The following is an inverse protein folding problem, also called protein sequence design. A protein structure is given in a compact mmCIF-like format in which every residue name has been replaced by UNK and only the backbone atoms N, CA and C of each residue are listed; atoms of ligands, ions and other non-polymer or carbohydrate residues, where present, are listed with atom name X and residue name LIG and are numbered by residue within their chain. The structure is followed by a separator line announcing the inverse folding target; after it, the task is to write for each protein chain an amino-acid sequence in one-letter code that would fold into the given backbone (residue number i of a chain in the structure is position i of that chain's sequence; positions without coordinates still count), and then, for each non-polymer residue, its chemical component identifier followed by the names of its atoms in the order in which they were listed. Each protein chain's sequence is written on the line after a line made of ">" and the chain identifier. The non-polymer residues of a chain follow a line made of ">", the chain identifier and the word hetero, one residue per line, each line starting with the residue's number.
data_IF_215157183088
#
_entry.id   IF_215157183088
#
_cell.length_a   1.000
_cell.length_b   1.000
_cell.length_c   1.000
_cell.angle_alpha   90.00
_cell.angle_beta   90.00
_cell.angle_gamma   90.00
#
_symmetry.space_group_name_H-M   'P 1'
#
loop_
_entity.id
_entity.type
_entity.pdbx_description
1 polymer ?
#
# COMPACT_ATOMS: atom_id res chain seq x y z
N UNK A 1 17.07 20.61 24.03
CA UNK A 1 17.34 19.21 23.25
C UNK A 1 17.08 19.97 21.77
N UNK A 2 18.12 18.59 20.52
CA UNK A 2 17.97 18.67 19.46
C UNK A 2 16.61 17.11 18.75
N UNK A 3 15.70 17.43 18.07
CA UNK A 3 14.58 16.32 17.84
C UNK A 3 14.79 16.06 16.13
N UNK A 4 14.65 15.45 15.95
CA UNK A 4 14.63 14.86 14.52
C UNK A 4 14.01 16.01 13.99
N UNK A 5 12.43 16.26 14.36
CA UNK A 5 11.91 17.11 13.20
C UNK A 5 12.85 19.22 13.11
N UNK A 6 13.75 18.94 14.51
CA UNK A 6 14.67 20.19 14.10
C UNK A 6 15.57 19.56 13.28
N UNK A 7 16.26 19.04 13.50
CA UNK A 7 17.54 18.42 11.99
C UNK A 7 16.92 18.61 10.53
N UNK A 8 15.08 17.76 10.56
CA UNK A 8 14.52 17.99 9.66
C UNK A 8 14.49 20.08 9.03
N UNK A 9 13.93 20.11 9.31
CA UNK A 9 14.03 21.96 9.70
C UNK A 9 15.49 22.62 8.78
N UNK A 10 16.82 22.35 9.37
CA UNK A 10 17.74 22.47 9.01
C UNK A 10 18.10 21.90 7.45
N UNK A 11 18.13 20.76 7.14
CA UNK A 11 18.50 20.08 6.16
C UNK A 11 18.16 20.60 4.85
N UNK A 12 18.95 20.42 4.01
CA UNK A 12 18.67 21.22 2.50
C UNK A 12 18.87 19.56 1.51
N UNK A 13 18.60 20.10 0.06
CA UNK A 13 18.81 19.12 -0.66
C UNK A 13 20.15 18.82 -0.55
N UNK A 14 20.71 16.83 -0.32
CA UNK A 14 21.20 16.36 -0.27
C UNK A 14 22.36 15.79 1.12
N UNK A 15 21.34 16.45 2.17
CA UNK A 15 21.52 16.75 3.70
C UNK A 15 21.32 15.32 3.87
N UNK A 16 22.03 14.22 4.67
CA UNK A 16 21.23 13.11 5.93
C UNK A 16 21.26 13.86 7.08
N UNK A 17 19.83 13.50 7.38
CA UNK A 17 19.75 13.60 9.00
C UNK A 17 19.90 12.27 9.20
N UNK A 18 20.55 11.50 10.37
CA UNK A 18 20.61 10.08 10.93
C UNK A 18 20.05 10.47 12.12
N UNK A 19 19.36 9.43 12.34
CA UNK A 19 18.62 9.13 13.57
C UNK A 19 19.54 8.05 14.45
N UNK A 20 20.21 8.51 15.74
CA UNK A 20 20.85 6.93 16.65
C UNK A 20 19.27 6.29 17.15
N UNK A 21 20.48 4.80 17.80
CA UNK A 21 19.45 4.71 18.17
C UNK A 21 18.46 5.12 19.48
N UNK A 22 17.32 4.21 19.67
CA UNK A 22 16.58 5.12 20.36
C UNK A 22 15.24 4.90 20.17
N UNK A 23 13.98 5.17 21.26
CA UNK A 23 13.05 5.48 21.43
C UNK A 23 12.68 7.04 20.92
N UNK A 24 11.98 7.34 19.60
CA UNK A 24 11.75 8.99 19.35
C UNK A 24 10.07 8.71 19.56
N UNK A 25 9.33 9.90 20.39
CA UNK A 25 7.88 10.31 20.41
C UNK A 25 7.76 11.56 20.31
N UNK A 26 7.88 11.75 18.53
CA UNK A 26 7.59 13.00 17.98
C UNK A 26 6.87 12.83 16.89
N UNK A 27 6.45 13.48 16.18
CA UNK A 27 5.85 13.49 14.76
C UNK A 27 6.38 14.45 13.74
N UNK A 28 6.37 13.95 12.94
CA UNK A 28 7.14 14.11 11.56
C UNK A 28 6.72 15.00 10.80
N UNK A 29 7.00 16.11 10.00
CA UNK A 29 6.74 16.96 9.10
C UNK A 29 8.01 16.63 8.54
N UNK A 30 8.16 16.50 6.77
CA UNK A 30 8.96 16.88 5.83
C UNK A 30 9.06 18.32 5.38
N UNK A 31 9.86 19.44 5.72
CA UNK A 31 9.92 20.55 5.71
C UNK A 31 10.11 21.32 4.57
N UNK A 32 10.86 20.64 3.27
CA UNK A 32 11.12 21.06 2.00
C UNK A 32 11.56 20.04 1.31
N UNK A 33 11.29 20.18 -0.33
CA UNK A 33 11.73 19.14 -1.19
C UNK A 33 13.30 19.29 -0.93
N UNK A 34 13.99 17.77 -1.63
CA UNK A 34 14.79 17.78 -2.48
C UNK A 34 15.09 18.28 -3.49
N UNK A 35 16.34 17.70 -4.34
CA UNK A 35 16.27 17.75 -5.54
C UNK A 35 16.53 16.61 -6.29
N UNK A 36 16.22 16.15 -8.22
CA UNK A 36 16.61 15.46 -8.63
C UNK A 36 18.26 14.94 -8.05
N UNK A 37 18.88 13.71 -7.70
CA UNK A 37 20.00 13.26 -7.89
C UNK A 37 20.74 14.08 -6.14
N UNK A 38 20.04 14.99 -5.61
CA UNK A 38 19.79 15.38 -3.98
C UNK A 38 19.12 15.51 -3.19
N UNK A 39 18.60 14.13 -2.80
CA UNK A 39 17.63 13.95 -2.23
C UNK A 39 17.87 14.48 -0.51
N UNK A 40 17.10 14.75 0.31
CA UNK A 40 16.72 14.92 1.62
C UNK A 40 16.74 13.72 2.26
N UNK A 41 18.40 12.89 3.11
CA UNK A 41 17.75 11.56 3.57
C UNK A 41 17.24 11.51 4.91
N UNK A 42 16.62 10.63 4.84
CA UNK A 42 16.63 10.27 6.28
C UNK A 42 16.86 8.67 6.59
N UNK A 43 17.71 8.45 7.65
CA UNK A 43 18.66 7.61 7.60
C UNK A 43 18.69 6.88 9.11
N UNK A 44 18.14 5.37 9.23
CA UNK A 44 18.11 5.64 11.13
C UNK A 44 19.40 4.36 11.08
N UNK A 45 19.31 3.97 12.57
CA UNK A 45 19.88 2.85 12.87
C UNK A 45 18.84 1.81 13.60
N UNK A 46 19.57 0.12 13.19
CA UNK A 46 18.28 -0.41 13.44
C UNK A 46 17.53 -0.71 13.93
N UNK A 47 17.86 -0.13 15.00
CA UNK A 47 17.18 0.52 16.83
C UNK A 47 16.61 1.52 17.04
N UNK A 48 16.55 2.19 15.96
CA UNK A 48 15.64 3.59 16.00
C UNK A 48 14.42 3.10 16.04
N UNK A 49 13.42 3.70 17.15
CA UNK A 49 12.16 3.70 16.81
C UNK A 49 11.18 4.87 17.15
N UNK A 50 10.61 5.44 15.84
CA UNK A 50 9.41 6.43 16.06
C UNK A 50 8.25 5.97 16.64
N UNK A 51 7.52 6.78 17.55
CA UNK A 51 6.62 6.34 17.58
C UNK A 51 5.41 7.16 17.40
N UNK A 52 5.58 8.38 16.83
CA UNK A 52 4.71 9.41 16.87
C UNK A 52 5.09 10.48 18.14
N UNK A 53 4.18 11.57 17.92
CA UNK A 53 4.02 12.58 19.14
C UNK A 53 2.39 13.22 19.28
N UNK A 54 2.13 13.85 19.75
CA UNK A 54 0.21 14.59 19.55
C UNK A 54 0.19 14.04 18.32
N UNK A 55 0.17 14.02 17.08
CA UNK A 55 -0.70 14.32 15.61
C UNK A 55 -0.81 12.51 15.51
N UNK A 56 -2.08 12.82 15.01
CA UNK A 56 -2.53 11.50 14.44
C UNK A 56 -1.36 10.64 13.12
N UNK A 57 -0.73 11.00 12.49
CA UNK A 57 0.24 10.80 11.68
C UNK A 57 1.89 10.72 12.70
N UNK A 58 2.40 9.71 12.24
CA UNK A 58 3.75 9.47 12.79
C UNK A 58 4.90 10.39 11.84
N UNK A 59 4.62 10.10 10.33
CA UNK A 59 5.36 10.89 9.73
C UNK A 59 4.95 11.28 8.37
N UNK A 60 4.42 12.78 8.59
CA UNK A 60 3.66 13.20 7.27
C UNK A 60 4.74 13.67 6.25
N UNK A 61 4.64 13.53 4.64
CA UNK A 61 6.03 13.84 3.78
C UNK A 61 4.60 14.53 2.58
N UNK A 62 5.12 16.49 2.36
CA UNK A 62 4.46 16.49 1.97
C UNK A 62 4.99 17.41 0.18
N UNK A 63 6.51 16.87 0.59
CA UNK A 63 7.70 17.66 0.17
C UNK A 63 8.73 16.18 -1.12
N UNK A 64 9.17 16.58 -1.95
CA UNK A 64 9.94 16.01 -3.38
C UNK A 64 11.19 15.02 -2.57
N UNK A 65 11.31 14.46 -3.66
CA UNK A 65 12.97 13.52 -3.59
C UNK A 65 13.19 13.82 -2.01
N UNK A 66 12.41 13.31 -0.92
CA UNK A 66 12.99 12.84 0.54
C UNK A 66 12.85 10.97 0.10
N UNK A 67 14.01 10.64 1.21
CA UNK A 67 14.57 9.17 1.42
C UNK A 67 14.64 9.04 2.49
N UNK A 68 13.50 7.70 3.21
CA UNK A 68 13.88 7.07 4.09
C UNK A 68 14.03 5.63 4.55
N UNK A 69 15.12 5.35 5.06
CA UNK A 69 15.84 4.30 4.84
C UNK A 69 16.09 3.72 6.14
N UNK A 70 15.92 2.24 6.91
CA UNK A 70 16.30 1.23 8.22
C UNK A 70 14.63 1.93 8.89
N UNK A 71 14.23 3.05 9.17
CA UNK A 71 13.61 3.71 9.80
C UNK A 71 12.20 2.72 10.82
N UNK A 72 12.24 2.27 12.13
CA UNK A 72 11.14 1.80 12.43
C UNK A 72 10.02 2.40 13.19
N UNK A 73 8.88 2.75 12.55
CA UNK A 73 8.17 3.27 12.89
C UNK A 73 6.88 2.18 13.52
N UNK A 74 6.57 2.75 15.17
CA UNK A 74 5.13 1.66 15.87
C UNK A 74 4.48 2.51 15.87
N UNK A 75 3.05 2.33 15.49
CA UNK A 75 2.03 3.07 15.98
C UNK A 75 1.86 2.99 17.34
N UNK A 76 1.99 1.75 17.99
CA UNK A 76 1.79 2.30 19.29
C UNK A 76 2.68 3.30 20.04
N UNK A 77 2.47 4.17 20.82
CA UNK A 77 2.93 5.59 21.66
C UNK A 77 2.93 5.00 22.81
N UNK A 78 1.65 4.22 23.70
CA UNK A 78 1.48 3.92 25.06
C UNK A 78 1.78 2.27 25.29
N UNK A 79 1.91 2.16 26.49
CA UNK A 79 1.59 1.15 26.80
C UNK A 79 0.53 0.16 27.04
N UNK A 80 -0.73 1.44 26.35
CA UNK A 80 -1.90 0.31 26.54
C UNK A 80 -2.46 -0.20 25.45
N UNK A 81 -3.12 -1.34 25.48
CA UNK A 81 -3.53 -2.00 24.26
C UNK A 81 -5.17 -1.68 23.72
N UNK A 82 -5.64 -0.61 23.96
CA UNK A 82 -6.48 0.03 23.45
C UNK A 82 -6.08 1.31 22.25
N UNK A 83 -7.71 1.48 21.75
CA UNK A 83 -7.74 2.58 20.77
C UNK A 83 -6.98 3.64 21.11
N UNK A 84 -6.36 4.25 22.17
CA UNK A 84 -5.98 5.72 22.39
C UNK A 84 -4.30 5.56 22.47
N UNK A 85 -4.05 3.92 22.37
CA UNK A 85 -2.32 3.83 22.34
C UNK A 85 -1.77 3.30 20.63
N UNK A 86 -2.44 3.66 20.23
CA UNK A 86 -2.19 3.98 18.66
C UNK A 86 -2.12 4.78 17.29
N UNK A 87 -1.20 5.36 16.82
CA UNK A 87 -1.33 6.58 15.76
C UNK A 87 -2.48 5.81 14.93
N UNK A 88 -3.08 6.78 13.84
CA UNK A 88 -4.25 6.46 12.90
C UNK A 88 -2.77 6.13 11.63
N UNK A 89 -1.97 6.83 11.10
CA UNK A 89 -1.20 6.33 10.00
C UNK A 89 0.39 6.93 10.38
N UNK A 90 0.99 5.69 9.88
CA UNK A 90 2.49 5.60 9.93
C UNK A 90 3.12 6.53 9.02
N UNK A 91 3.11 6.75 7.97
CA UNK A 91 3.83 7.38 6.98
C UNK A 91 2.39 7.91 5.98
N UNK A 92 2.18 9.12 6.03
CA UNK A 92 1.35 10.25 4.96
C UNK A 92 1.65 10.96 4.25
N UNK A 93 1.88 10.24 2.84
CA UNK A 93 2.31 10.92 1.44
C UNK A 93 1.13 11.90 1.22
N UNK A 94 0.95 13.26 1.03
CA UNK A 94 0.50 13.87 0.57
C UNK A 94 1.01 15.22 -0.13
N UNK A 95 1.14 15.11 -1.34
CA UNK A 95 1.47 16.23 -2.61
C UNK A 95 0.04 16.93 -2.72
N UNK A 96 -0.84 17.24 -1.76
CA UNK A 96 -2.18 17.65 -1.88
C UNK A 96 -2.70 18.33 -3.84
N UNK A 97 -2.89 18.87 -4.28
CA UNK A 97 -3.03 19.28 -5.63
C UNK A 97 -1.84 19.76 -6.69
N UNK A 98 -1.13 19.93 -5.93
CA UNK A 98 0.82 20.41 -6.97
C UNK A 98 0.92 19.15 -6.87
N UNK A 99 0.78 17.52 -6.29
CA UNK A 99 1.51 16.73 -6.43
C UNK A 99 2.93 16.83 -5.93
N UNK A 100 3.68 15.23 -5.45
CA UNK A 100 4.96 15.48 -5.10
C UNK A 100 5.76 13.93 -5.85
N UNK A 101 7.05 14.53 -6.12
CA UNK A 101 7.96 13.63 -6.82
C UNK A 101 8.62 12.56 -5.76
N UNK A 102 8.51 11.29 -6.26
CA UNK A 102 10.02 10.21 -5.94
C UNK A 102 10.04 10.32 -4.68
N UNK A 103 9.49 10.11 -3.37
CA UNK A 103 9.80 10.12 -2.45
C UNK A 103 10.09 8.09 -2.42
N UNK A 104 11.14 7.70 -1.96
CA UNK A 104 11.45 6.41 -1.41
C UNK A 104 12.00 6.12 -0.13
N UNK A 105 11.21 5.01 0.03
CA UNK A 105 11.32 4.24 1.32
C UNK A 105 11.77 2.35 1.29
N UNK A 106 12.89 2.46 2.13
CA UNK A 106 13.54 1.26 2.07
C UNK A 106 13.71 1.20 3.57
N UNK A 107 13.50 -0.61 3.11
CA UNK A 107 14.26 -1.54 4.79
C UNK A 107 13.86 -0.84 5.82
N UNK A 108 12.15 0.11 5.89
CA UNK A 108 11.40 0.21 6.87
C UNK A 108 10.87 -0.87 7.49
N UNK A 109 10.27 -0.60 8.82
CA UNK A 109 9.62 -1.68 9.71
C UNK A 109 8.37 -0.73 10.09
N UNK A 110 7.29 -0.89 9.58
CA UNK A 110 6.09 -0.33 9.76
C UNK A 110 5.11 -1.09 10.65
N UNK A 111 4.90 -0.99 11.78
CA UNK A 111 3.76 -1.64 12.81
C UNK A 111 2.70 -1.13 13.36
N UNK A 112 1.92 -1.72 13.96
CA UNK A 112 0.49 -1.57 14.65
C UNK A 112 0.12 -0.06 14.15
N UNK A 113 -0.57 0.10 13.08
CA UNK A 113 -1.05 1.28 12.34
C UNK A 113 -2.75 1.20 13.05
N UNK A 114 -3.50 2.10 13.49
CA UNK A 114 -4.63 2.21 14.46
C UNK A 114 -5.42 2.25 12.86
N UNK A 115 -5.27 2.78 11.32
CA UNK A 115 -5.64 2.77 10.74
C UNK A 115 -4.75 2.24 9.35
N UNK A 116 -4.71 2.71 8.03
CA UNK A 116 -3.46 2.26 7.04
C UNK A 116 -2.19 2.73 7.38
N UNK A 117 -1.35 1.42 7.05
CA UNK A 117 -0.22 1.79 7.80
C UNK A 117 1.08 2.78 6.89
N UNK A 118 0.48 2.82 5.44
CA UNK A 118 1.50 3.34 4.64
C UNK A 118 -0.22 4.40 3.75
N UNK A 119 -0.10 5.82 3.54
CA UNK A 119 -1.10 6.39 2.45
C UNK A 119 -0.28 6.97 1.48
N UNK A 120 -0.47 6.74 0.25
CA UNK A 120 0.44 7.75 -0.87
C UNK A 120 -0.77 8.38 -1.66
N UNK A 121 -0.64 9.37 -1.12
CA UNK A 121 -2.35 10.26 -2.33
C UNK A 121 -1.45 12.03 -2.15
N UNK A 122 -2.67 12.70 -3.33
CA UNK A 122 -2.86 13.86 -3.65
C UNK A 122 -1.56 14.08 -4.77
N UNK A 123 -1.71 13.65 -6.04
CA UNK A 123 -0.83 13.49 -7.16
C UNK A 123 0.76 12.93 -7.08
N UNK A 124 0.81 12.21 -6.41
CA UNK A 124 1.64 11.81 -5.77
C UNK A 124 2.78 10.12 -6.73
N UNK A 125 3.85 10.82 -8.16
CA UNK A 125 4.48 9.95 -8.69
C UNK A 125 5.29 9.56 -8.75
N UNK A 126 6.26 8.12 -8.87
CA UNK A 126 7.15 7.78 -8.63
C UNK A 126 7.67 7.26 -7.22
N UNK A 127 6.86 7.24 -6.54
CA UNK A 127 7.50 6.78 -5.06
C UNK A 127 7.79 5.34 -5.44
N UNK A 128 8.96 5.36 -4.58
CA UNK A 128 8.83 3.29 -4.13
C UNK A 128 8.89 3.26 -2.69
N UNK A 129 8.51 1.98 -2.68
CA UNK A 129 8.84 1.60 -1.48
C UNK A 129 9.35 -0.11 -1.79
N UNK A 130 10.54 -0.21 -0.83
CA UNK A 130 11.39 -1.41 -1.42
C UNK A 130 11.58 -2.40 0.06
N UNK A 131 11.76 -3.67 0.11
CA UNK A 131 12.75 -4.23 1.02
C UNK A 131 12.06 -3.91 2.51
N UNK A 132 11.04 -3.75 2.71
CA UNK A 132 10.66 -3.17 3.97
C UNK A 132 9.39 -4.58 4.57
N UNK A 133 9.25 -3.96 5.87
CA UNK A 133 8.46 -5.05 6.63
C UNK A 133 7.35 -4.46 6.83
N UNK A 134 6.03 -4.62 6.73
CA UNK A 134 4.92 -4.13 7.31
C UNK A 134 4.22 -4.96 7.95
N UNK A 135 3.05 -4.51 9.24
CA UNK A 135 2.78 -5.81 10.05
C UNK A 135 1.51 -4.96 10.94
N UNK A 136 0.14 -5.58 11.03
CA UNK A 136 -0.42 -5.05 11.98
C UNK A 136 -1.11 -3.88 11.55
N UNK A 137 -1.33 -3.61 10.15
CA UNK A 137 -2.68 -2.15 9.99
C UNK A 137 -3.69 -2.46 9.89
N UNK A 138 -4.52 -1.66 10.13
CA UNK A 138 -6.36 -1.54 10.23
C UNK A 138 -6.44 -2.08 11.94
N UNK A 139 -5.84 -1.68 13.04
CA UNK A 139 -6.54 -2.05 14.22
C UNK A 139 -7.65 -1.65 14.24
N UNK A 140 -8.05 -0.77 14.40
CA UNK A 140 -9.51 -0.08 14.18
C UNK A 140 -10.72 -0.71 14.03
N UNK A 141 -10.38 -1.24 12.70
CA UNK A 141 -11.38 -1.66 12.44
C UNK A 141 -11.51 -3.67 12.08
N UNK A 142 -9.87 -4.32 12.12
CA UNK A 142 -10.23 -5.56 12.26
C UNK A 142 -9.44 -6.13 13.61
N UNK A 143 -9.19 -5.77 14.54
CA UNK A 143 -8.92 -5.53 15.67
C UNK A 143 -9.98 -5.47 16.95
N UNK A 144 -10.40 -4.23 17.04
CA UNK A 144 -11.34 -3.50 17.38
C UNK A 144 -12.84 -3.12 16.86
N UNK A 145 -12.91 -3.61 15.71
CA UNK A 145 -14.44 -4.08 15.04
C UNK A 145 -15.15 -2.58 15.02
N UNK A 146 -14.97 -1.62 15.04
CA UNK A 146 -15.42 -0.60 14.58
C UNK A 146 -16.19 -0.44 13.38
N UNK A 147 -16.12 -1.61 12.81
CA UNK A 147 -17.28 -1.86 11.55
C UNK A 147 -16.96 -0.98 10.08
N UNK A 148 -15.94 -0.33 9.93
CA UNK A 148 -15.57 0.64 8.73
C UNK A 148 -14.57 0.01 7.79
N UNK A 149 -14.17 -0.93 8.03
CA UNK A 149 -13.38 -1.95 6.71
C UNK A 149 -12.13 -1.06 6.62
N UNK A 150 -11.54 0.25 7.02
CA UNK A 150 -10.13 0.77 6.57
C UNK A 150 -8.90 -0.08 7.40
N UNK A 151 -8.28 -0.25 6.80
CA UNK A 151 -6.96 -1.02 7.59
C UNK A 151 -5.93 -1.73 6.48
N UNK A 152 -5.86 -0.90 5.62
CA UNK A 152 -4.90 -0.98 4.15
C UNK A 152 -3.56 -1.15 5.18
N UNK A 153 -2.30 -1.91 4.24
CA UNK A 153 -1.24 -1.51 4.41
C UNK A 153 -0.77 -0.58 3.72
N UNK A 154 -0.78 -0.14 2.35
CA UNK A 154 -0.51 0.38 1.84
C UNK A 154 -1.65 0.84 0.76
N UNK A 155 -2.11 1.97 1.04
CA UNK A 155 -3.50 3.00 -0.01
C UNK A 155 -2.73 3.73 -0.59
N UNK A 156 -3.03 3.75 -2.33
CA UNK A 156 -2.15 4.42 -2.88
C UNK A 156 -3.75 5.35 -3.99
N UNK A 157 -3.62 6.83 -3.78
CA UNK A 157 -4.53 7.31 -4.27
C UNK A 157 -5.45 7.91 -3.22
N UNK A 158 -6.53 8.72 -4.21
CA UNK A 158 -8.17 8.42 -2.56
C UNK A 158 -9.14 8.28 -4.17
N UNK A 159 -9.86 8.13 -2.81
CA UNK A 159 -11.36 7.28 -3.94
C UNK A 159 -12.58 8.32 -3.60
N UNK A 160 -13.24 8.42 -5.42
CA UNK A 160 -13.76 9.45 -5.63
C UNK A 160 -14.47 10.25 -5.11
N UNK A 161 -15.32 9.50 -4.10
CA UNK A 161 -16.37 9.69 -2.99
C UNK A 161 -15.90 10.68 -2.13
N UNK A 162 -14.69 10.90 -2.03
CA UNK A 162 -13.78 11.81 -0.74
C UNK A 162 -13.03 12.65 -1.92
N UNK A 163 -13.24 12.90 -2.88
CA UNK A 163 -12.74 14.30 -3.64
C UNK A 163 -13.86 14.99 -4.21
N UNK A 164 -13.76 16.19 -4.39
CA UNK A 164 -14.58 17.24 -4.56
C UNK A 164 -13.91 17.75 -6.19
N UNK A 165 -14.71 17.18 -7.30
CA UNK A 165 -14.20 17.26 -8.78
C UNK A 165 -13.07 17.22 -9.45
N UNK A 166 -12.01 16.32 -8.75
CA UNK A 166 -10.91 15.58 -9.58
C UNK A 166 -10.42 14.29 -8.53
N UNK A 167 -9.72 13.91 -9.74
CA UNK A 167 -9.24 12.52 -9.43
C UNK A 167 -7.73 12.59 -9.12
N UNK A 168 -7.31 11.72 -8.41
CA UNK A 168 -5.84 11.55 -7.65
C UNK A 168 -4.82 10.80 -8.67
N UNK A 169 -4.21 11.87 -9.19
CA UNK A 169 -3.21 10.60 -10.33
C UNK A 169 -1.63 10.75 -9.93
N UNK A 170 -2.27 9.51 -8.50
CA UNK A 170 -0.42 8.69 -7.50
C UNK A 170 -0.44 7.92 -8.27
N UNK A 171 0.43 8.20 -9.64
CA UNK A 171 0.85 7.22 -10.74
C UNK A 171 1.95 7.08 -10.51
N UNK A 172 3.01 5.53 -11.28
CA UNK A 172 3.80 5.09 -11.48
C UNK A 172 4.90 5.12 -10.11
N UNK A 173 4.25 4.68 -9.13
CA UNK A 173 4.88 4.58 -8.05
C UNK A 173 5.01 3.00 -8.32
N UNK A 174 5.83 2.63 -6.81
CA UNK A 174 6.44 1.04 -7.23
C UNK A 174 6.44 0.39 -5.36
N UNK A 175 5.76 -0.45 -5.66
CA UNK A 175 5.67 -1.22 -4.20
C UNK A 175 6.79 -2.60 -4.09
N UNK A 176 7.59 -2.73 -4.00
CA UNK A 176 8.40 -4.40 -4.27
C UNK A 176 9.03 -4.62 -3.25
N UNK A 177 9.35 -6.40 -2.84
CA UNK A 177 10.29 -6.79 -2.50
C UNK A 177 10.25 -6.86 -0.77
N UNK A 178 8.50 -6.21 -0.57
CA UNK A 178 7.89 -6.16 0.77
C UNK A 178 7.61 -7.53 1.31
N UNK A 179 7.68 -7.55 2.67
CA UNK A 179 6.98 -8.62 3.72
C UNK A 179 5.50 -7.75 4.21
N UNK A 180 4.09 -8.05 4.05
CA UNK A 180 3.12 -7.61 4.17
C UNK A 180 2.75 -8.36 4.85
N UNK A 181 2.18 -8.29 6.29
CA UNK A 181 1.18 -9.53 6.84
C UNK A 181 -0.09 -8.47 7.54
N UNK A 182 -0.64 -8.46 7.16
CA UNK A 182 -1.41 -6.76 7.09
C UNK A 182 -2.40 -7.07 8.52
N UNK A 183 -2.99 -8.51 8.40
CA UNK A 183 -3.77 -8.91 9.54
C UNK A 183 -5.30 -7.38 9.35
N UNK A 184 -5.06 -6.63 8.91
CA UNK A 184 -6.18 -5.33 8.33
C UNK A 184 -6.73 -6.00 7.22
N UNK A 185 -7.14 -4.75 6.38
CA UNK A 185 -7.92 -5.25 4.95
C UNK A 185 -7.03 -6.00 3.89
N UNK A 186 -6.80 -4.88 2.76
CA UNK A 186 -5.68 -4.86 1.86
C UNK A 186 -4.37 -5.12 1.79
N UNK A 187 -3.20 -5.88 1.56
CA UNK A 187 -1.54 -5.07 1.37
C UNK A 187 -1.67 -4.08 0.76
N UNK A 188 -2.32 -3.96 -0.46
CA UNK A 188 -2.25 -2.90 -1.45
C UNK A 188 -3.85 -2.49 -1.94
N UNK A 189 -3.95 -1.38 -1.82
CA UNK A 189 -5.51 -0.85 -2.12
C UNK A 189 -4.75 0.30 -2.90
N UNK A 190 -5.22 0.44 -4.37
CA UNK A 190 -5.06 1.38 -5.62
C UNK A 190 -6.13 1.74 -6.00
N UNK A 191 -6.50 3.21 -5.53
CA UNK A 191 -8.03 4.12 -6.10
C UNK A 191 -7.75 4.15 -7.25
N UNK A 192 -9.09 4.79 -7.88
CA UNK A 192 -9.55 5.15 -8.98
C UNK A 192 -8.74 6.74 -9.20
N UNK A 193 -8.37 6.81 -11.07
CA UNK A 193 -7.17 7.91 -10.73
C UNK A 193 -6.21 7.83 -10.86
N UNK A 194 -5.29 6.49 -10.04
CA UNK A 194 -3.87 6.06 -10.14
C UNK A 194 -3.84 5.03 -10.94
N UNK A 195 -2.80 5.22 -12.14
CA UNK A 195 -2.50 4.57 -12.89
C UNK A 195 -1.21 4.00 -13.10
N UNK A 196 -0.79 2.97 -13.71
CA UNK A 196 0.47 2.52 -13.80
C UNK A 196 1.22 2.19 -12.44
N UNK A 197 0.87 2.22 -11.93
CA UNK A 197 1.66 1.31 -10.58
C UNK A 197 1.96 0.30 -10.72
N UNK A 198 3.15 -0.07 -10.03
CA UNK A 198 4.02 -1.71 -10.05
C UNK A 198 3.92 -1.94 -8.52
N UNK A 199 3.37 -3.45 -8.26
CA UNK A 199 3.19 -4.28 -6.94
C UNK A 199 3.84 -5.40 -7.35
N UNK A 200 5.16 -5.30 -7.21
CA UNK A 200 6.20 -6.52 -7.73
C UNK A 200 6.74 -7.54 -6.33
N UNK A 201 6.98 -8.64 -6.46
CA UNK A 201 7.98 -9.23 -5.65
C UNK A 201 7.22 -9.35 -4.34
N UNK A 202 6.66 -8.92 -3.75
CA UNK A 202 6.41 -8.57 -2.57
C UNK A 202 5.26 -9.87 -1.94
N UNK A 203 5.68 -10.17 -0.59
CA UNK A 203 4.55 -11.33 0.24
C UNK A 203 3.62 -10.65 0.63
N UNK A 204 2.36 -10.92 0.18
CA UNK A 204 1.34 -10.23 0.85
C UNK A 204 0.46 -11.26 1.59
N UNK A 205 0.37 -11.46 2.92
CA UNK A 205 -0.64 -12.24 3.94
C UNK A 205 -1.58 -11.60 4.60
N UNK A 206 -2.58 -12.40 5.43
CA UNK A 206 -3.33 -12.14 5.79
C UNK A 206 -4.19 -10.67 6.04
N UNK A 207 -4.83 -10.85 4.49
CA UNK A 207 -5.56 -10.29 3.98
C UNK A 207 -7.04 -10.10 4.51
N UNK A 208 -7.59 -9.34 5.61
CA UNK A 208 -8.51 -10.24 6.22
C UNK A 208 -10.14 -9.28 5.46
N UNK A 209 -10.22 -8.70 5.13
CA UNK A 209 -11.17 -8.45 4.56
C UNK A 209 -11.84 -9.21 3.67
N UNK A 210 -13.25 -9.93 3.88
CA UNK A 210 -13.69 -11.33 2.85
C UNK A 210 -14.30 -10.69 1.50
N UNK A 211 -14.42 -9.01 1.22
CA UNK A 211 -14.89 -8.13 0.54
C UNK A 211 -13.98 -7.98 -0.63
N UNK A 212 -12.38 -7.93 -0.06
CA UNK A 212 -11.56 -6.96 -0.66
C UNK A 212 -11.08 -8.32 -1.68
N UNK A 213 -9.42 -7.49 -1.46
CA UNK A 213 -8.67 -8.87 -2.42
C UNK A 213 -7.35 -8.29 -1.36
N UNK A 214 -6.26 -9.44 -1.48
CA UNK A 214 -4.71 -9.05 -0.79
C UNK A 214 -4.47 -8.09 -1.50
N UNK A 215 -4.73 -7.58 -2.91
CA UNK A 215 -4.32 -6.46 -3.53
C UNK A 215 -5.60 -5.70 -4.54
N UNK A 216 -6.41 -4.47 -4.46
CA UNK A 216 -7.21 -4.48 -5.22
C UNK A 216 -6.65 -2.94 -5.87
N UNK A 217 -7.31 -3.09 -7.02
CA UNK A 217 -6.69 -2.72 -8.75
C UNK A 217 -8.59 -1.45 -8.78
N UNK A 218 -8.66 -0.98 -8.49
CA UNK A 218 -9.73 0.06 -8.94
C UNK A 218 -9.11 1.19 -9.78
N UNK A 219 -8.10 1.73 -9.85
CA UNK A 219 -6.98 2.23 -10.62
C UNK A 219 -6.89 1.28 -12.18
N UNK A 220 -6.97 1.93 -13.38
CA UNK A 220 -6.58 1.82 -14.54
C UNK A 220 -4.63 1.57 -14.61
N UNK A 221 -4.58 0.45 -15.77
CA UNK A 221 -3.15 0.44 -16.38
C UNK A 221 -2.48 -0.06 -14.89
N UNK A 222 -2.65 -0.39 -14.10
CA UNK A 222 -1.64 -1.27 -13.07
C UNK A 222 -1.11 -2.36 -13.62
N UNK A 223 -0.22 -2.69 -12.23
CA UNK A 223 0.84 -3.92 -13.00
C UNK A 223 0.61 -5.11 -11.22
N UNK A 224 0.44 -5.85 -11.32
CA UNK A 224 0.66 -6.78 -10.13
C UNK A 224 1.55 -8.49 -10.37
N UNK A 225 2.56 -8.29 -10.28
CA UNK A 225 3.36 -9.31 -11.01
C UNK A 225 4.26 -10.12 -10.09
N UNK A 226 4.90 -11.32 -10.62
CA UNK A 226 5.74 -11.80 -9.17
C UNK A 226 5.73 -12.04 -7.67
N UNK A 227 4.61 -11.59 -7.23
CA UNK A 227 3.86 -11.93 -5.99
C UNK A 227 3.70 -13.10 -5.40
N UNK A 228 3.69 -12.99 -4.06
CA UNK A 228 3.14 -14.12 -3.30
C UNK A 228 2.26 -13.71 -2.45
N UNK A 229 0.86 -13.85 -2.64
CA UNK A 229 -0.27 -13.44 -2.34
C UNK A 229 -1.10 -14.53 -0.98
N UNK A 230 -0.88 -14.53 -0.06
CA UNK A 230 -1.85 -16.19 0.84
C UNK A 230 -2.29 -15.65 1.47
N UNK A 231 -2.79 -16.69 2.44
CA UNK A 231 -4.48 -16.59 3.15
C UNK A 231 -5.10 -15.72 3.29
N UNK A 232 -5.38 -15.27 2.49
CA UNK A 232 -6.57 -14.03 3.04
C UNK A 232 -7.60 -14.15 2.66
N UNK A 233 -8.80 -13.72 3.74
CA UNK A 233 -10.11 -13.97 3.80
C UNK A 233 -10.75 -13.27 2.16
N UNK A 234 -10.78 -12.30 1.69
CA UNK A 234 -10.99 -12.16 0.61
C UNK A 234 -10.36 -13.02 -1.07
N UNK A 235 -10.55 -12.75 -1.64
CA UNK A 235 -9.85 -12.97 -3.48
C UNK A 235 -8.52 -12.31 -3.07
N UNK A 236 -7.26 -12.67 -4.11
CA UNK A 236 -5.94 -12.48 -3.74
C UNK A 236 -5.89 -10.94 -4.52
N UNK A 237 -5.90 -10.91 -6.17
CA UNK A 237 -6.46 -9.62 -6.99
C UNK A 237 -7.97 -9.42 -7.09
N UNK A 238 -8.16 -8.49 -6.76
CA UNK A 238 -9.64 -8.06 -7.31
C UNK A 238 -9.70 -6.61 -8.49
N UNK A 239 -10.13 -7.03 -9.21
CA UNK A 239 -10.09 -5.43 -10.78
C UNK A 239 -11.56 -4.70 -11.09
N UNK A 240 -11.23 -3.48 -10.77
CA UNK A 240 -12.50 -2.88 -10.80
C UNK A 240 -13.17 -2.11 -9.85
N UNK A 241 -13.33 -0.65 -10.26
CA UNK A 241 -14.25 0.73 -9.57
C UNK A 241 -15.33 0.71 -9.66
N UNK A 242 -15.89 2.31 -9.14
CA UNK A 242 -17.02 2.17 -8.88
C UNK A 242 -18.01 2.32 -10.19
N UNK A 243 -16.93 2.75 -11.14
CA UNK A 243 -17.72 2.97 -12.76
C UNK A 243 -17.16 1.95 -13.60
N UNK A 244 -17.76 1.75 -14.59
CA UNK A 244 -17.75 0.46 -15.93
C UNK A 244 -16.12 0.98 -16.00
N UNK A 245 -15.44 1.93 -16.39
CA UNK A 245 -13.89 2.54 -17.21
C UNK A 245 -12.92 2.46 -16.19
N UNK A 246 -13.51 1.83 -14.38
CA UNK A 246 -12.34 2.07 -13.46
C UNK A 246 -12.00 0.78 -13.36
N UNK A 247 -10.91 0.72 -12.89
CA UNK A 247 -10.45 -0.70 -12.59
C UNK A 247 -10.15 -1.56 -13.95
N UNK A 248 -9.98 -0.87 -15.17
CA UNK A 248 -9.73 -2.22 -16.22
C UNK A 248 -8.47 -1.69 -16.87
N UNK A 249 -7.50 -2.14 -18.11
CA UNK A 249 -6.57 -2.43 -18.67
C UNK A 249 -5.31 -2.69 -17.51
N UNK A 250 -5.79 -3.53 -16.46
CA UNK A 250 -4.65 -4.08 -15.80
C UNK A 250 -4.18 -5.18 -15.71
N UNK A 251 -2.91 -5.35 -15.14
CA UNK A 251 -1.85 -6.30 -15.49
C UNK A 251 -1.24 -7.83 -14.58
N UNK A 252 -2.13 -8.99 -13.99
CA UNK A 252 -2.06 -9.58 -13.41
C UNK A 252 -1.09 -11.02 -13.88
N UNK A 253 -0.15 -10.72 -13.18
CA UNK A 253 1.07 -11.72 -14.38
C UNK A 253 2.27 -12.57 -13.06
N UNK A 254 2.11 -13.62 -13.63
CA UNK A 254 2.81 -14.58 -12.91
C UNK A 254 3.27 -14.65 -11.12
N UNK A 255 2.06 -14.38 -10.40
CA UNK A 255 1.58 -14.17 -8.82
C UNK A 255 1.89 -15.73 -8.57
N UNK A 256 2.39 -16.47 -7.68
CA UNK A 256 2.08 -16.98 -6.60
C UNK A 256 0.44 -16.96 -5.94
N UNK A 257 -0.23 -17.34 -5.66
CA UNK A 257 -1.52 -17.21 -5.31
C UNK A 257 -2.16 -18.43 -4.46
N UNK A 258 -1.80 -18.36 -2.93
CA UNK A 258 -2.36 -20.03 -2.15
C UNK A 258 -3.52 -19.26 -1.14
N UNK A 259 -4.08 -20.40 -0.78
CA UNK A 259 -5.02 -20.68 0.46
C UNK A 259 -5.75 -18.79 0.49
N UNK A 260 -6.56 -18.01 -0.48
CA UNK A 260 -7.30 -17.31 -0.05
C UNK A 260 -8.66 -17.67 -0.55
N UNK A 261 -9.24 -17.70 0.92
CA UNK A 261 -10.63 -18.04 0.89
C UNK A 261 -11.65 -17.62 -0.26
N UNK A 262 -11.91 -16.37 -0.60
CA UNK A 262 -12.99 -16.09 -1.72
C UNK A 262 -12.57 -16.74 -2.99
N UNK A 263 -10.99 -16.98 -3.22
CA UNK A 263 -10.80 -16.68 -4.64
C UNK A 263 -9.14 -16.59 -4.94
N UNK A 264 -9.10 -16.97 -6.20
CA UNK A 264 -7.71 -15.98 -6.74
C UNK A 264 -7.75 -14.89 -7.24
N UNK A 265 -8.63 -14.48 -8.24
CA UNK A 265 -9.01 -13.25 -9.10
C UNK A 265 -10.28 -12.97 -9.03
N UNK A 266 -10.60 -11.88 -8.97
CA UNK A 266 -12.23 -11.44 -9.02
C UNK A 266 -12.08 -10.12 -10.12
N UNK A 267 -12.56 -10.62 -11.48
CA UNK A 267 -12.10 -9.16 -12.06
C UNK A 267 -14.20 -8.92 -12.51
N UNK A 268 -14.01 -7.70 -11.99
CA UNK A 268 -15.12 -6.83 -11.54
C UNK A 268 -15.63 -6.14 -12.91
N UNK A 269 -14.51 -5.54 -13.33
CA UNK A 269 -14.54 -4.60 -14.51
C UNK A 269 -13.93 -4.88 -15.81
N UNK A 270 -13.92 -4.96 -16.99
CA UNK A 270 -13.35 -5.30 -18.44
C UNK A 270 -12.97 -4.31 -19.76
N UNK A 271 -12.46 -4.44 -20.33
CA UNK A 271 -11.60 -4.94 -20.45
C UNK A 271 -10.14 -5.38 -19.67
N UNK A 272 -9.21 -6.51 -19.43
CA UNK A 272 -8.21 -6.32 -18.69
C UNK A 272 -7.15 -6.16 -19.65
N UNK A 273 -6.06 -6.38 -19.65
CA UNK A 273 -4.57 -6.19 -20.41
C UNK A 273 -4.08 -7.57 -20.19
N UNK A 274 -3.91 -8.12 -19.19
CA UNK A 274 -3.22 -9.62 -19.20
C UNK A 274 -3.75 -9.99 -17.58
N UNK A 275 -3.91 -11.50 -17.79
CA UNK A 275 -4.11 -12.53 -16.55
C UNK A 275 -2.86 -14.07 -16.75
N UNK A 276 -2.20 -13.26 -17.22
CA UNK A 276 -1.34 -14.77 -17.80
C UNK A 276 -0.02 -15.40 -16.81
N UNK A 277 0.19 -16.38 -16.48
CA UNK A 277 0.96 -17.37 -15.95
C UNK A 277 1.34 -17.62 -14.35
N UNK A 278 0.01 -17.03 -13.85
CA UNK A 278 -0.25 -17.21 -12.13
C UNK A 278 -0.25 -18.58 -11.89
N UNK A 279 0.67 -18.87 -10.70
CA UNK A 279 0.37 -20.02 -10.47
C UNK A 279 -0.64 -19.83 -8.94
N UNK A 280 -1.87 -20.80 -9.13
CA UNK A 280 -2.55 -20.90 -8.34
C UNK A 280 -3.21 -22.52 -7.30
N UNK A 281 -2.90 -21.98 -6.24
CA UNK A 281 -2.98 -23.30 -5.36
C UNK A 281 -4.25 -23.11 -4.62
N UNK A 282 -4.87 -24.29 -4.05
CA UNK A 282 -6.24 -24.22 -3.43
C UNK A 282 -6.36 -25.42 -2.26
N UNK A 283 -6.68 -25.45 -1.37
CA UNK A 283 -7.39 -26.49 -0.60
C UNK A 283 -8.51 -26.85 -0.99
N UNK A 284 -8.76 -28.41 -0.43
CA UNK A 284 -9.76 -28.77 -1.60
C UNK A 284 -11.21 -28.92 -1.36
N UNK A 285 -11.63 -27.59 -0.52
CA UNK A 285 -13.04 -27.32 0.08
C UNK A 285 -13.44 -25.86 -0.62
N UNK A 286 -12.09 -25.12 -1.28
CA UNK A 286 -13.21 -23.51 -2.12
C UNK A 286 -14.34 -24.53 -3.58
N UNK A 287 -15.02 -23.74 -3.05
CA UNK A 287 -16.21 -23.64 -4.60
C UNK A 287 -15.58 -22.53 -5.67
N UNK A 288 -14.99 -23.26 -6.52
CA UNK A 288 -15.05 -22.61 -7.78
C UNK A 288 -16.42 -22.05 -8.83
N UNK A 289 -15.99 -20.54 -9.16
CA UNK A 289 -17.05 -19.80 -9.39
C UNK A 289 -16.69 -20.14 -11.07
N UNK A 290 -17.86 -20.14 -11.56
CA UNK A 290 -17.82 -21.03 -12.98
C UNK A 290 -18.78 -20.40 -14.25
N UNK A 291 -18.49 -19.63 -15.01
CA UNK A 291 -18.81 -18.60 -15.92
C UNK A 291 -20.32 -18.30 -15.72
N UNK A 292 -20.69 -17.08 -15.34
CA UNK A 292 -21.84 -15.56 -15.05
C UNK A 292 -20.91 -14.19 -14.91
N UNK A 293 -19.89 -14.28 -14.33
CA UNK A 293 -18.63 -13.13 -13.98
C UNK A 293 -17.53 -14.13 -13.61
N UNK A 294 -16.36 -13.90 -13.60
CA UNK A 294 -15.34 -14.16 -13.16
C UNK A 294 -15.01 -15.86 -13.59
N UNK A 295 -13.64 -15.70 -14.16
CA UNK A 295 -12.86 -16.42 -15.08
C UNK A 295 -12.13 -18.00 -14.32
N UNK A 296 -12.30 -19.06 -14.95
CA UNK A 296 -11.58 -20.19 -14.71
C UNK A 296 -10.52 -20.57 -14.70
N UNK A 297 -9.46 -21.75 -13.80
CA UNK A 297 -8.66 -22.10 -13.83
C UNK A 297 -7.78 -22.55 -15.09
N UNK A 298 -6.56 -22.80 -14.96
CA UNK A 298 -5.62 -23.16 -15.54
C UNK A 298 -5.58 -22.04 -16.85
N UNK A 299 -4.76 -20.54 -16.49
CA UNK A 299 -4.23 -19.83 -17.24
C UNK A 299 -3.29 -20.38 -17.96
N UNK A 300 -3.78 -20.22 -19.48
CA UNK A 300 -2.82 -21.08 -20.34
C UNK A 300 -1.42 -20.04 -20.39
N UNK A 301 -0.62 -20.40 -20.81
CA UNK A 301 0.76 -19.64 -21.25
C UNK A 301 0.51 -18.94 -21.94
N UNK A 302 -0.68 -18.54 -22.91
CA UNK A 302 -1.17 -17.82 -24.03
C UNK A 302 -1.49 -16.49 -23.59
N UNK A 303 -1.27 -15.43 -23.65
CA UNK A 303 -1.83 -13.85 -23.60
C UNK A 303 -2.89 -13.36 -24.44
N UNK A 304 -3.98 -14.50 -24.40
CA UNK A 304 -4.90 -14.50 -25.41
C UNK A 304 -5.90 -13.48 -24.91
N UNK A 305 -6.46 -12.45 -24.87
CA UNK A 305 -7.30 -12.09 -24.06
C UNK A 305 -9.12 -12.23 -24.89
N UNK A 306 -8.96 -12.87 -26.26
CA UNK A 306 -9.80 -12.55 -27.04
C UNK A 306 -11.33 -13.89 -26.41
N UNK A 307 -11.05 -14.46 -25.17
CA UNK A 307 -11.84 -15.46 -24.32
C UNK A 307 -12.54 -14.61 -23.29
N UNK A 308 -11.99 -13.33 -23.22
CA UNK A 308 -12.33 -12.78 -21.69
C UNK A 308 -13.36 -11.79 -22.00
N UNK A 309 -14.09 -12.06 -23.20
CA UNK A 309 -15.40 -10.97 -23.20
C UNK A 309 -16.46 -11.01 -21.70
N UNK A 310 -17.12 -9.65 -20.65
CA UNK A 310 -17.94 -9.65 -20.27
C UNK A 310 -19.32 -10.00 -20.98
N UNK A 311 -20.36 -10.23 -20.65
CA UNK A 311 -22.00 -10.14 -20.98
C UNK A 311 -21.89 -9.12 -19.31
#
# INVERSE_FOLDING_TARGET
>A
MSSIQRALQLSHPGDTVVIGSGHYYESLQSVRSGEPRRPISIQAYPDAVLHGGSRNRVFEINHSYIELNGLTIDGHHSEGEGIEACRDKLIYIDGHKHGIKQVVMRGLRLKNAYGECLRIKGNAVGTELAYSTIENCGLRDFRFGRGKKNGEAIYIGTAPEQLKNYADHSNSNWIHHNIIVVGGSECVDIKEGSVRNRIEYNLCDQANDPDSGGVSLRGNYNTVRYNTIINGAGVAVRMGGDTADQGVYNRVEKNHIENNRAGAIKIMRSPQLALCGNKIHHSAKTKVVRRGSQVRDKINPSCDMSKWSSK
#
